data_IF_661501666578
#
_entry.id   IF_661501666578
#
_cell.length_a   1.000
_cell.length_b   1.000
_cell.length_c   1.000
_cell.angle_alpha   90.00
_cell.angle_beta   90.00
_cell.angle_gamma   90.00
#
_symmetry.space_group_name_H-M   'P 1'
#
loop_
_entity.id
_entity.type
_entity.pdbx_description
1 polymer ?
#
# COMPACT_ATOMS: atom_id res chain seq x y z
N UNK A 1 -3.08 23.51 -20.44
CA UNK A 1 -3.09 21.74 -20.78
C UNK A 1 -4.08 21.58 -21.09
N UNK A 2 -3.97 20.40 -22.15
CA UNK A 2 -4.88 19.59 -23.29
C UNK A 2 -5.84 19.38 -22.09
N UNK A 3 -7.03 19.41 -22.69
CA UNK A 3 -8.12 19.04 -22.06
C UNK A 3 -8.56 18.07 -21.72
N UNK A 4 -7.57 16.91 -22.81
CA UNK A 4 -7.37 15.39 -22.70
C UNK A 4 -6.65 14.80 -21.54
N UNK A 5 -5.65 15.68 -21.09
CA UNK A 5 -4.96 15.19 -20.19
C UNK A 5 -5.38 15.70 -18.58
N UNK A 6 -6.71 16.40 -18.34
CA UNK A 6 -7.60 16.41 -17.20
C UNK A 6 -8.55 15.01 -17.34
N UNK A 7 -9.30 14.78 -18.26
CA UNK A 7 -9.86 13.71 -19.12
C UNK A 7 -9.09 12.43 -18.23
N UNK A 8 -7.54 12.20 -18.97
CA UNK A 8 -7.26 10.86 -18.93
C UNK A 8 -7.00 11.19 -17.19
N UNK A 9 -6.78 12.00 -15.88
CA UNK A 9 -6.39 12.04 -15.02
C UNK A 9 -7.63 11.53 -14.14
N UNK A 10 -8.70 12.25 -14.45
CA UNK A 10 -9.85 12.35 -14.04
C UNK A 10 -10.56 10.57 -14.03
N UNK A 11 -10.48 10.09 -15.43
CA UNK A 11 -10.54 8.49 -15.53
C UNK A 11 -9.03 8.02 -14.87
N UNK A 12 -7.95 7.99 -14.67
CA UNK A 12 -7.22 7.10 -13.97
C UNK A 12 -7.39 7.17 -12.53
N UNK A 13 -7.69 8.28 -12.07
CA UNK A 13 -8.39 8.25 -10.67
C UNK A 13 -9.84 8.03 -10.07
N UNK A 14 -10.46 7.72 -11.50
CA UNK A 14 -11.66 6.83 -11.28
C UNK A 14 -11.49 5.02 -11.57
N UNK A 15 -10.42 4.75 -12.26
CA UNK A 15 -10.42 3.55 -12.46
C UNK A 15 -9.79 3.27 -10.68
N UNK A 16 -8.89 3.94 -10.09
CA UNK A 16 -8.31 3.80 -8.90
C UNK A 16 -9.13 3.20 -8.01
N UNK A 17 -10.81 4.22 -7.95
CA UNK A 17 -11.35 4.28 -6.86
C UNK A 17 -12.41 3.07 -7.86
N UNK A 18 -12.90 3.23 -8.76
CA UNK A 18 -13.50 1.85 -9.06
C UNK A 18 -12.80 0.44 -8.71
N UNK A 19 -11.79 0.17 -9.13
CA UNK A 19 -10.48 -0.64 -8.46
C UNK A 19 -10.47 -1.48 -7.00
N UNK A 20 -10.57 -0.35 -6.00
CA UNK A 20 -10.08 0.14 -4.69
C UNK A 20 -12.21 -0.66 -4.04
N UNK A 21 -13.14 -0.06 -4.64
CA UNK A 21 -14.68 -0.54 -4.19
C UNK A 21 -14.51 -2.05 -4.73
N UNK A 22 -14.54 -2.49 -6.18
CA UNK A 22 -14.44 -3.97 -6.17
C UNK A 22 -13.58 -4.96 -4.88
N UNK A 23 -12.00 -4.12 -4.97
CA UNK A 23 -11.41 -4.96 -4.38
C UNK A 23 -12.06 -5.21 -2.65
N UNK A 24 -12.63 -3.98 -1.94
CA UNK A 24 -13.70 -4.10 -1.01
C UNK A 24 -14.95 -4.77 -0.67
N UNK A 25 -15.60 -5.12 -2.48
CA UNK A 25 -16.51 -5.63 -2.69
C UNK A 25 -16.44 -7.31 -2.04
N UNK A 26 -15.07 -7.49 -2.84
CA UNK A 26 -14.68 -8.95 -2.46
C UNK A 26 -14.42 -9.03 -1.12
N UNK A 27 -13.53 -8.56 -0.45
CA UNK A 27 -13.74 -8.70 0.76
C UNK A 27 -14.94 -9.17 1.74
N UNK A 28 -15.50 -8.17 1.09
CA UNK A 28 -17.15 -8.55 1.87
C UNK A 28 -18.10 -9.63 1.11
N UNK A 29 -17.50 -10.22 0.03
CA UNK A 29 -18.56 -11.17 -0.79
C UNK A 29 -18.11 -12.54 -0.57
N UNK A 30 -17.16 -13.26 0.00
CA UNK A 30 -16.36 -14.37 0.58
C UNK A 30 -16.81 -14.72 1.35
N UNK A 31 -17.46 -14.26 2.50
CA UNK A 31 -18.00 -14.44 3.60
C UNK A 31 -20.11 -15.01 3.40
N UNK A 32 -19.95 -15.48 2.08
CA UNK A 32 -21.53 -15.60 1.74
C UNK A 32 -21.48 -16.93 0.93
N UNK A 33 -20.52 -17.86 1.11
CA UNK A 33 -21.17 -19.70 0.63
C UNK A 33 -21.49 -20.07 1.59
N UNK A 34 -22.83 -20.68 1.82
CA UNK A 34 -22.69 -21.47 2.48
C UNK A 34 -22.64 -22.69 2.40
N UNK A 35 -22.07 -23.17 2.55
CA UNK A 35 -21.81 -24.72 2.37
C UNK A 35 -23.15 -25.63 2.62
N UNK A 36 -23.70 -25.94 1.28
CA UNK A 36 -24.57 -27.66 1.86
C UNK A 36 -24.11 -28.88 1.61
N UNK A 37 -23.96 -29.23 2.54
CA UNK A 37 -23.62 -31.03 2.62
C UNK A 37 -23.76 -31.97 1.19
N UNK A 38 -22.57 -33.34 1.07
CA UNK A 38 -22.02 -34.16 1.92
C UNK A 38 -21.00 -34.89 1.63
N UNK A 39 -20.25 -35.92 2.36
CA UNK A 39 -20.05 -36.69 3.55
C UNK A 39 -18.79 -36.78 3.66
N UNK A 40 -17.91 -36.90 3.98
CA UNK A 40 -16.27 -37.69 4.62
C UNK A 40 -16.09 -36.99 5.86
N UNK A 41 -15.74 -38.38 6.78
CA UNK A 41 -15.58 -38.31 7.60
C UNK A 41 -14.05 -39.07 7.82
N UNK A 42 -12.74 -37.87 7.80
CA UNK A 42 -11.55 -37.88 8.19
C UNK A 42 -10.61 -36.82 9.13
N UNK A 43 -10.71 -37.50 10.66
CA UNK A 43 -10.27 -36.81 11.89
C UNK A 43 -9.86 -35.08 11.62
N UNK A 44 -9.88 -34.75 11.80
CA UNK A 44 -9.76 -33.29 12.53
C UNK A 44 -8.62 -33.57 13.69
N UNK A 45 -7.27 -33.22 13.17
CA UNK A 45 -6.36 -32.63 14.06
C UNK A 45 -6.97 -31.40 15.53
N UNK A 46 -6.28 -31.25 16.61
CA UNK A 46 -6.87 -29.84 16.80
C UNK A 46 -5.57 -28.66 16.86
N UNK A 47 -5.44 -28.67 15.75
CA UNK A 47 -4.30 -27.30 15.33
C UNK A 47 -5.26 -26.31 14.31
N UNK A 48 -5.92 -26.44 13.87
CA UNK A 48 -6.50 -25.06 12.92
C UNK A 48 -6.76 -23.83 13.26
N UNK A 49 -7.39 -23.96 14.55
CA UNK A 49 -7.67 -22.49 14.95
C UNK A 49 -6.73 -21.98 15.32
N UNK A 50 -5.71 -22.01 15.42
CA UNK A 50 -4.52 -20.83 15.47
C UNK A 50 -3.83 -20.53 14.49
N UNK A 51 -3.57 -21.68 13.38
CA UNK A 51 -3.22 -21.43 11.90
C UNK A 51 -4.13 -20.41 11.66
N UNK A 52 -5.35 -20.15 10.98
CA UNK A 52 -6.21 -19.34 10.55
C UNK A 52 -6.01 -18.22 10.86
N UNK A 53 -6.42 -17.69 12.09
CA UNK A 53 -6.21 -16.30 12.78
C UNK A 53 -4.68 -16.16 12.60
N UNK A 54 -3.70 -16.62 12.18
CA UNK A 54 -2.70 -16.18 12.17
C UNK A 54 -2.22 -15.73 10.29
N UNK A 55 -3.39 -16.37 9.89
CA UNK A 55 -3.18 -16.32 8.31
C UNK A 55 -4.18 -15.15 8.03
N UNK A 56 -5.29 -14.95 8.71
CA UNK A 56 -6.40 -13.81 8.44
C UNK A 56 -5.96 -12.47 8.81
N UNK A 57 -5.17 -12.65 10.46
CA UNK A 57 -4.53 -11.20 10.88
C UNK A 57 -3.11 -10.79 9.58
N UNK A 58 -2.73 -11.51 9.11
CA UNK A 58 -1.46 -11.10 8.31
C UNK A 58 -1.96 -11.19 6.78
N UNK A 59 -3.29 -11.18 6.34
CA UNK A 59 -3.95 -10.93 5.34
C UNK A 59 -4.28 -9.35 5.69
N UNK A 60 -5.07 -9.31 6.57
CA UNK A 60 -5.42 -7.79 7.36
C UNK A 60 -4.21 -6.99 7.50
N UNK A 61 -3.41 -7.15 7.76
CA UNK A 61 -2.00 -6.21 7.87
C UNK A 61 -1.17 -5.98 6.55
N UNK A 62 -1.64 -6.76 5.97
CA UNK A 62 -0.75 -6.68 3.91
C UNK A 62 -1.67 -5.46 3.57
N UNK A 63 -3.19 -5.41 3.63
CA UNK A 63 -3.75 -4.41 3.16
C UNK A 63 -3.71 -3.08 3.94
N UNK A 64 -3.66 -3.29 5.17
CA UNK A 64 -3.30 -2.07 6.07
C UNK A 64 -1.99 -1.86 5.62
N UNK A 65 -0.88 -2.15 5.48
CA UNK A 65 0.81 -1.40 5.00
C UNK A 65 0.09 -0.72 3.65
N UNK A 66 -0.32 -1.75 2.45
CA UNK A 66 -0.78 -1.15 1.11
C UNK A 66 -1.56 0.18 1.04
N UNK A 67 -2.44 0.34 2.49
CA UNK A 67 -3.19 1.52 2.53
C UNK A 67 -2.65 2.44 2.71
N UNK A 68 -1.72 2.58 3.59
CA UNK A 68 -0.97 3.60 4.70
C UNK A 68 0.71 3.78 4.19
N UNK A 69 0.95 2.99 2.82
CA UNK A 69 1.77 3.48 1.98
C UNK A 69 1.33 3.95 1.10
N UNK A 70 0.29 4.02 0.25
CA UNK A 70 -0.70 4.45 -0.76
C UNK A 70 -0.83 6.24 -0.15
N UNK A 71 -1.18 6.09 1.64
CA UNK A 71 -1.19 7.93 1.91
C UNK A 71 -0.05 8.36 2.05
N UNK A 72 1.38 7.55 2.28
CA UNK A 72 2.49 8.12 2.30
C UNK A 72 2.63 8.52 1.12
N UNK A 73 2.88 7.94 -0.18
CA UNK A 73 2.93 8.01 -1.25
C UNK A 73 2.12 9.05 -1.84
N UNK A 74 1.17 9.51 -1.91
CA UNK A 74 0.09 10.50 -2.26
C UNK A 74 0.67 11.67 -2.10
N UNK A 75 1.52 12.43 -0.90
CA UNK A 75 2.15 13.63 -1.03
C UNK A 75 3.01 13.84 -2.32
N UNK A 76 3.58 13.30 -2.96
CA UNK A 76 4.04 13.66 -4.58
C UNK A 76 2.99 14.25 -5.27
N UNK A 77 2.04 13.55 -5.63
CA UNK A 77 1.30 13.89 -6.81
C UNK A 77 0.47 15.03 -6.13
N UNK A 78 0.15 15.01 -5.14
CA UNK A 78 -0.37 15.60 -4.49
C UNK A 78 0.12 17.47 -4.55
N UNK A 79 1.55 17.39 -3.82
CA UNK A 79 2.36 18.46 -3.72
C UNK A 79 2.97 18.82 -5.36
N UNK A 80 2.94 18.33 -6.61
CA UNK A 80 3.12 18.46 -7.69
C UNK A 80 1.57 19.27 -8.07
N UNK A 81 0.69 18.65 -8.24
CA UNK A 81 -0.73 19.28 -8.83
C UNK A 81 -1.39 20.22 -7.73
N UNK A 82 -0.51 20.70 -6.78
CA UNK A 82 -1.67 22.00 -5.63
C UNK A 82 -1.82 22.98 -6.35
N UNK A 83 -0.62 23.48 -7.44
CA UNK A 83 -1.24 25.08 -7.85
C UNK A 83 -1.94 24.81 -8.87
N UNK A 84 -2.92 23.69 -9.56
CA UNK A 84 -3.73 23.43 -10.75
C UNK A 84 -5.12 23.49 -9.44
N UNK A 85 -5.25 22.36 -8.81
CA UNK A 85 -6.31 22.27 -7.75
C UNK A 85 -6.21 23.59 -7.26
N UNK A 86 -5.98 24.30 -6.17
CA UNK A 86 -5.91 25.62 -5.74
C UNK A 86 -6.25 26.74 -7.27
N UNK A 87 -6.05 26.42 -8.08
CA UNK A 87 -6.95 27.38 -9.21
C UNK A 87 -8.34 26.94 -9.65
N UNK A 88 -8.34 25.92 -10.06
CA UNK A 88 -9.82 25.03 -10.26
C UNK A 88 -10.97 25.22 -9.29
N UNK A 89 -10.63 25.14 -7.90
CA UNK A 89 -11.70 25.08 -7.01
C UNK A 89 -10.69 26.14 -5.73
N UNK A 90 -10.69 27.38 -5.90
CA UNK A 90 -10.80 28.53 -4.66
C UNK A 90 -11.13 28.45 -2.89
N UNK A 91 -12.06 27.29 -3.52
CA UNK A 91 -12.91 27.78 -2.12
C UNK A 91 -12.31 26.57 -1.02
N UNK A 92 -11.49 25.34 -1.64
CA UNK A 92 -10.61 24.32 -0.70
C UNK A 92 -9.50 24.62 -0.64
N UNK A 93 -8.93 25.85 -0.95
CA UNK A 93 -7.70 26.09 -0.87
C UNK A 93 -6.93 26.30 0.42
N UNK A 94 -7.76 26.74 1.47
CA UNK A 94 -7.32 26.37 3.39
C UNK A 94 -7.33 24.84 3.65
N UNK A 95 -8.24 24.29 3.38
CA UNK A 95 -8.08 22.66 3.33
C UNK A 95 -6.84 22.01 2.58
N UNK A 96 -6.76 22.33 1.47
CA UNK A 96 -5.50 21.72 0.45
C UNK A 96 -4.39 21.97 1.23
N UNK A 97 -3.95 23.17 1.61
CA UNK A 97 -2.89 23.62 2.42
C UNK A 97 -2.35 22.95 3.97
N UNK A 98 -3.76 22.88 4.36
CA UNK A 98 -3.61 21.64 5.63
C UNK A 98 -3.33 20.68 5.59
N UNK A 99 -4.02 19.95 4.35
CA UNK A 99 -3.62 18.45 4.15
C UNK A 99 -2.46 18.27 3.71
N UNK A 100 -1.59 19.28 2.45
CA UNK A 100 -0.27 18.96 2.72
C UNK A 100 0.24 19.12 3.41
N UNK A 101 0.06 20.36 4.26
CA UNK A 101 1.27 20.70 5.84
C UNK A 101 1.09 19.58 6.39
N UNK A 102 -0.50 18.64 7.16
CA UNK A 102 -0.53 17.02 7.89
C UNK A 102 0.52 16.32 7.03
N UNK A 103 0.27 16.12 5.84
CA UNK A 103 0.79 14.90 4.60
C UNK A 103 2.06 15.11 5.26
N UNK A 104 2.87 16.66 4.65
CA UNK A 104 4.48 16.47 4.93
C UNK A 104 4.93 16.12 6.00
N UNK A 105 3.96 16.64 7.22
CA UNK A 105 4.53 15.99 8.64
C UNK A 105 4.58 14.91 8.74
N UNK A 106 3.89 14.13 8.43
CA UNK A 106 3.32 12.54 9.02
C UNK A 106 3.69 11.90 7.68
N UNK A 107 4.09 12.17 6.76
CA UNK A 107 5.15 11.34 5.79
C UNK A 107 6.07 10.08 6.10
N UNK A 108 6.52 10.70 6.92
CA UNK A 108 7.65 9.73 7.81
C UNK A 108 7.16 8.72 8.83
N UNK A 109 6.64 9.32 9.89
CA UNK A 109 6.14 8.68 10.46
C UNK A 109 4.61 7.27 9.67
N UNK A 110 3.75 7.48 9.14
CA UNK A 110 3.16 6.82 8.11
C UNK A 110 3.88 6.21 7.35
N UNK A 111 4.85 6.09 6.52
CA UNK A 111 5.77 5.65 5.89
C UNK A 111 6.91 4.38 6.51
N UNK A 112 7.12 4.99 7.45
CA UNK A 112 7.22 3.91 9.00
C UNK A 112 6.47 3.06 9.39
N UNK A 113 5.17 3.07 9.49
CA UNK A 113 4.10 2.67 10.22
C UNK A 113 4.06 1.63 8.94
N UNK A 114 3.92 2.07 7.44
CA UNK A 114 3.66 1.03 6.51
C UNK A 114 4.40 0.49 6.48
N UNK A 115 5.77 0.33 6.73
CA UNK A 115 7.14 -0.52 6.69
C UNK A 115 6.94 -1.85 7.64
N UNK A 116 6.88 -1.00 8.90
CA UNK A 116 6.63 -2.44 10.37
C UNK A 116 4.96 -3.06 9.95
N UNK A 117 4.35 -2.47 9.49
CA UNK A 117 3.17 -3.27 9.17
C UNK A 117 3.35 -4.41 7.47
N UNK A 118 4.45 -3.71 6.86
CA UNK A 118 4.49 -5.12 5.84
C UNK A 118 5.59 -6.28 5.97
N UNK A 119 6.61 -6.01 7.32
CA UNK A 119 7.56 -6.31 7.90
C UNK A 119 6.47 -7.53 8.67
N UNK A 120 5.52 -6.90 9.59
CA UNK A 120 4.58 -7.83 10.00
C UNK A 120 4.34 -8.88 9.66
N UNK A 121 3.16 -8.27 8.60
CA UNK A 121 2.62 -9.51 7.79
C UNK A 121 3.94 -10.48 7.15
N UNK A 122 4.87 -10.11 6.43
CA UNK A 122 5.60 -10.83 5.96
C UNK A 122 6.07 -11.92 7.17
N UNK A 123 6.17 -11.47 8.24
CA UNK A 123 7.10 -12.30 9.48
C UNK A 123 5.22 -13.66 10.03
N UNK A 124 4.17 -12.80 10.05
CA UNK A 124 3.03 -13.79 10.17
C UNK A 124 3.33 -14.67 9.06
N UNK A 125 2.79 -14.25 8.01
CA UNK A 125 2.61 -15.32 6.49
C UNK A 125 3.82 -16.18 6.95
N UNK A 126 5.01 -15.90 7.17
CA UNK A 126 6.18 -17.19 7.18
C UNK A 126 6.00 -18.08 8.47
N UNK A 127 5.65 -17.69 9.15
CA UNK A 127 5.17 -18.57 10.42
C UNK A 127 3.90 -19.44 10.16
N UNK A 128 2.86 -19.26 9.48
CA UNK A 128 1.66 -19.57 9.31
C UNK A 128 1.86 -20.79 7.31
N UNK A 129 2.75 -20.11 6.76
CA UNK A 129 2.67 -21.31 5.37
C UNK A 129 3.68 -21.62 5.74
N UNK A 130 5.31 -21.55 6.51
CA UNK A 130 5.66 -22.41 6.80
C UNK A 130 7.18 -22.62 5.40
N UNK A 131 6.75 -22.05 4.31
CA UNK A 131 7.45 -22.21 2.88
C UNK A 131 7.59 -20.86 2.65
N UNK A 132 8.74 -21.18 1.68
CA UNK A 132 8.92 -19.47 0.71
C UNK A 132 8.94 -19.72 -0.75
N UNK A 133 8.16 -19.65 -1.70
CA UNK A 133 7.71 -19.39 -2.99
C UNK A 133 8.40 -18.47 -3.75
N UNK A 134 8.01 -18.31 -4.69
CA UNK A 134 8.79 -16.79 -5.79
C UNK A 134 8.28 -15.67 -5.31
N UNK A 135 6.74 -15.88 -5.13
CA UNK A 135 5.64 -14.98 -4.68
C UNK A 135 6.34 -14.37 -3.34
N UNK A 136 6.79 -14.68 -2.39
CA UNK A 136 6.92 -14.14 -0.75
C UNK A 136 8.46 -14.04 -0.83
N UNK A 137 9.37 -14.12 -1.91
CA UNK A 137 10.95 -13.74 -2.26
C UNK A 137 10.46 -12.01 -3.00
N UNK A 138 9.14 -12.13 -3.65
CA UNK A 138 9.19 -10.60 -4.20
C UNK A 138 8.57 -9.60 -3.24
N UNK A 139 7.35 -10.07 -2.19
CA UNK A 139 7.36 -9.55 -1.61
C UNK A 139 8.82 -8.86 -0.10
N UNK A 140 9.51 -9.96 0.24
CA UNK A 140 10.96 -10.10 0.67
C UNK A 140 11.28 -8.53 0.31
N UNK A 141 11.80 -8.53 -1.34
CA UNK A 141 12.70 -7.63 -1.97
C UNK A 141 11.56 -6.73 -2.38
N UNK A 142 10.49 -6.24 -2.46
CA UNK A 142 9.73 -5.03 -2.00
C UNK A 142 9.80 -4.19 -0.68
N UNK A 143 9.70 -5.37 0.31
CA UNK A 143 10.08 -4.59 2.03
C UNK A 143 11.58 -4.36 1.61
N UNK A 144 12.70 -4.94 1.17
CA UNK A 144 14.31 -4.59 1.30
C UNK A 144 14.34 -3.22 0.57
N UNK A 145 13.47 -2.90 -0.47
CA UNK A 145 13.75 -2.09 -1.33
C UNK A 145 13.02 -0.56 -0.58
N UNK A 146 11.83 -0.72 -0.48
CA UNK A 146 11.23 0.58 1.12
C UNK A 146 12.11 0.84 2.26
N UNK A 147 12.86 -0.50 2.22
CA UNK A 147 13.64 -0.08 3.82
C UNK A 147 14.70 0.61 3.05
N UNK A 148 15.48 0.77 2.40
CA UNK A 148 16.29 1.26 1.57
C UNK A 148 15.52 2.69 1.16
N UNK A 149 14.87 2.81 0.65
CA UNK A 149 14.16 3.81 0.02
C UNK A 149 13.89 4.66 1.44
N UNK A 150 13.36 4.39 2.40
CA UNK A 150 13.51 4.90 3.97
C UNK A 150 14.29 5.62 4.55
N UNK A 151 15.65 4.56 4.45
CA UNK A 151 16.83 5.55 4.62
C UNK A 151 17.08 6.56 3.83
N UNK A 152 17.33 6.66 2.86
CA UNK A 152 17.52 7.76 2.07
C UNK A 152 16.10 8.95 2.06
N UNK A 153 15.67 8.57 2.57
CA UNK A 153 14.39 9.63 2.62
C UNK A 153 14.49 10.03 3.90
N UNK A 154 15.01 9.44 5.05
CA UNK A 154 15.94 9.75 6.34
C UNK A 154 17.38 10.75 6.37
N UNK A 155 17.86 10.57 5.26
CA UNK A 155 18.94 11.77 4.76
C UNK A 155 18.20 12.59 3.98
N UNK A 156 17.38 12.57 3.26
CA UNK A 156 16.62 13.44 2.70
C UNK A 156 16.13 14.79 3.34
N UNK A 157 15.47 14.16 4.37
CA UNK A 157 15.07 15.00 5.35
C UNK A 157 15.75 16.27 6.11
N UNK A 158 16.90 16.09 5.89
CA UNK A 158 18.32 16.56 6.32
C UNK A 158 18.85 17.48 5.07
N UNK A 159 18.76 17.08 4.04
CA UNK A 159 19.49 17.56 3.33
C UNK A 159 18.49 17.81 1.63
N UNK A 160 17.45 18.60 1.91
CA UNK A 160 15.98 18.47 1.40
C UNK A 160 16.54 18.93 -0.29
N UNK A 161 17.52 19.78 -0.27
CA UNK A 161 18.24 20.22 -1.79
C UNK A 161 18.84 19.48 -2.53
N UNK A 162 19.03 18.38 -2.49
CA UNK A 162 19.69 16.95 -3.33
C UNK A 162 18.72 16.73 -4.14
N UNK A 163 19.13 16.42 -5.54
CA UNK A 163 18.15 16.13 -6.60
C UNK A 163 18.79 14.47 -6.74
N UNK A 164 19.10 14.17 -6.53
CA UNK A 164 19.66 12.63 -6.61
C UNK A 164 19.27 11.78 -5.19
N UNK A 165 19.34 12.67 -3.91
CA UNK A 165 19.31 11.33 -3.32
C UNK A 165 17.53 11.38 -2.92
N UNK A 166 16.68 12.88 -3.52
CA UNK A 166 15.32 12.37 -3.91
C UNK A 166 14.87 11.80 -5.30
N UNK A 167 16.05 11.52 -5.72
CA UNK A 167 15.61 10.55 -7.37
C UNK A 167 15.58 9.07 -7.01
N UNK A 168 16.75 9.12 -6.00
CA UNK A 168 16.99 7.94 -5.77
C UNK A 168 15.68 7.38 -4.87
N UNK A 169 15.46 7.82 -3.84
CA UNK A 169 14.28 7.25 -2.80
C UNK A 169 13.37 7.41 -3.66
N UNK A 170 13.12 8.27 -4.67
CA UNK A 170 11.59 7.91 -5.52
C UNK A 170 11.50 6.73 -6.72
N UNK A 171 12.89 6.67 -6.98
CA UNK A 171 12.90 5.52 -7.94
C UNK A 171 13.33 4.30 -6.98
N UNK A 172 13.15 3.79 -5.57
CA UNK A 172 13.13 2.46 -5.13
C UNK A 172 12.14 2.38 -4.55
N UNK A 173 11.24 3.19 -4.22
CA UNK A 173 9.86 3.41 -3.52
C UNK A 173 8.68 2.74 -4.90
N UNK A 174 9.31 3.50 -6.42
CA UNK A 174 8.32 2.85 -7.76
C UNK A 174 9.06 1.33 -7.63
N UNK A 175 9.91 1.23 -7.35
CA UNK A 175 10.87 -0.28 -7.69
C UNK A 175 9.85 -1.19 -6.69
N UNK A 176 9.96 -0.90 -5.10
CA UNK A 176 9.06 -1.30 -4.53
C UNK A 176 7.67 -1.90 -4.77
N UNK A 177 7.33 -0.59 -5.28
CA UNK A 177 5.56 -0.83 -5.33
C UNK A 177 5.35 -1.73 -7.00
N UNK A 178 5.98 -1.54 -7.81
CA UNK A 178 5.97 -2.42 -8.58
C UNK A 178 6.36 -4.11 -8.40
N UNK A 179 7.20 -4.56 -7.32
CA UNK A 179 7.27 -6.01 -6.52
C UNK A 179 6.28 -5.99 -5.89
N UNK A 180 5.80 -5.08 -5.24
CA UNK A 180 4.21 -5.33 -4.17
C UNK A 180 3.14 -5.45 -5.12
N UNK A 181 2.56 -4.80 -6.35
CA UNK A 181 1.90 -4.95 -7.36
C UNK A 181 2.14 -6.39 -8.05
N UNK A 182 3.27 -6.94 -8.23
CA UNK A 182 3.66 -8.73 -8.75
C UNK A 182 3.46 -9.15 -7.80
N UNK A 183 3.84 -9.55 -6.21
CA UNK A 183 3.33 -10.01 -5.18
C UNK A 183 1.79 -10.12 -4.79
N UNK A 184 1.03 -9.68 -5.21
CA UNK A 184 -0.32 -9.28 -4.62
C UNK A 184 -1.09 -9.94 -6.15
N UNK A 185 -0.63 -10.01 -7.30
CA UNK A 185 -1.26 -11.02 -8.34
C UNK A 185 -1.02 -12.12 -8.36
N UNK A 186 0.45 -12.41 -8.06
CA UNK A 186 0.88 -13.84 -8.34
C UNK A 186 0.53 -15.44 -7.71
#
# INVERSE_FOLDING_TARGET
MKKWMVALSISIAYLLICFAAVQVNRVFADDGREHFYEHGEQYEEPREKGEGMAKESGEMLGWGAVSVALLAGALLPLRRNAKFIMRTVPNIKSFFVSLLKWLATWHMPIGAAALALAIAHGALMYFSEGELEIREYMGIMAIVFAGVAAVFGAVLSKNKASSLIRSTHIGLLLAAGILVAIHILS
#
